data_IF_353616055812
#
_entry.id   IF_353616055812
#
_cell.length_a   1.000
_cell.length_b   1.000
_cell.length_c   1.000
_cell.angle_alpha   90.00
_cell.angle_beta   90.00
_cell.angle_gamma   90.00
#
_symmetry.space_group_name_H-M   'P 1'
#
loop_
_entity.id
_entity.type
_entity.pdbx_description
1 polymer ?
#
# COMPACT_ATOMS: atom_id res chain seq x y z
N UNK A 1 8.60 15.08 -34.97
CA UNK A 1 9.09 13.01 -34.85
C UNK A 1 7.75 12.77 -34.61
N UNK A 2 7.48 11.24 -35.23
CA UNK A 2 6.25 10.79 -35.26
C UNK A 2 6.26 10.14 -33.78
N UNK A 3 4.93 10.39 -33.25
CA UNK A 3 4.59 10.16 -31.70
C UNK A 3 4.43 8.39 -31.89
N UNK A 4 4.74 7.74 -31.18
CA UNK A 4 4.27 6.36 -30.98
C UNK A 4 3.46 5.90 -30.02
N UNK A 5 2.32 5.86 -30.36
CA UNK A 5 0.83 5.49 -29.40
C UNK A 5 1.09 3.98 -29.09
N UNK A 6 1.25 3.26 -27.93
CA UNK A 6 0.64 1.92 -27.84
C UNK A 6 0.28 1.76 -26.67
N UNK A 7 -0.66 0.81 -27.13
CA UNK A 7 -1.99 0.43 -26.15
C UNK A 7 -1.08 -0.20 -24.79
N UNK A 8 -1.91 -0.80 -24.21
CA UNK A 8 -1.52 -1.51 -22.79
C UNK A 8 -1.53 -2.69 -23.38
N UNK A 9 -1.94 -3.71 -24.24
CA UNK A 9 -1.84 -4.96 -24.56
C UNK A 9 -0.18 -4.86 -25.25
N UNK A 10 -0.40 -3.93 -26.51
CA UNK A 10 1.29 -3.89 -27.07
C UNK A 10 1.74 -3.82 -26.39
N UNK A 11 2.05 -2.89 -25.31
CA UNK A 11 3.11 -2.44 -24.02
C UNK A 11 3.76 -4.16 -23.68
N UNK A 12 1.80 -4.84 -23.16
CA UNK A 12 2.70 -6.20 -22.12
C UNK A 12 3.18 -7.27 -23.49
N UNK A 13 2.51 -7.20 -24.21
CA UNK A 13 3.32 -8.23 -25.37
C UNK A 13 4.67 -7.69 -26.18
N UNK A 14 5.18 -6.51 -25.81
CA UNK A 14 6.74 -6.20 -25.85
C UNK A 14 7.48 -6.75 -24.65
N UNK A 15 7.12 -6.98 -23.11
CA UNK A 15 7.35 -7.61 -22.43
C UNK A 15 7.62 -8.69 -22.24
N UNK A 16 6.81 -9.58 -22.69
CA UNK A 16 6.74 -10.93 -23.04
C UNK A 16 8.08 -10.95 -24.23
N UNK A 17 8.39 -10.31 -25.06
CA UNK A 17 9.44 -10.79 -26.03
C UNK A 17 10.91 -10.36 -25.33
N UNK A 18 11.21 -10.10 -24.14
CA UNK A 18 12.24 -9.90 -23.22
C UNK A 18 13.40 -10.90 -23.28
N UNK A 19 14.61 -10.71 -23.07
CA UNK A 19 15.11 -11.33 -22.14
C UNK A 19 14.82 -11.85 -21.22
N UNK A 20 15.38 -12.96 -20.24
CA UNK A 20 14.31 -13.43 -19.32
C UNK A 20 15.42 -12.90 -18.08
N UNK A 21 16.36 -11.85 -18.46
CA UNK A 21 17.21 -11.13 -17.28
C UNK A 21 16.46 -9.86 -16.88
N UNK A 22 15.76 -9.36 -18.01
CA UNK A 22 15.04 -7.94 -18.37
C UNK A 22 13.51 -8.16 -17.82
N UNK A 23 12.95 -9.27 -18.20
CA UNK A 23 11.87 -9.50 -17.29
C UNK A 23 11.54 -9.97 -15.87
N UNK A 24 13.11 -10.38 -15.22
CA UNK A 24 13.11 -10.63 -13.87
C UNK A 24 13.37 -9.10 -13.64
N UNK A 25 14.11 -8.01 -14.26
CA UNK A 25 13.91 -6.96 -13.51
C UNK A 25 12.96 -6.04 -14.03
N UNK A 26 12.02 -5.99 -14.54
CA UNK A 26 10.79 -5.50 -14.57
C UNK A 26 9.84 -6.09 -13.48
N UNK A 27 10.05 -7.15 -13.03
CA UNK A 27 8.91 -8.24 -12.11
C UNK A 27 9.86 -7.53 -11.02
N UNK A 28 10.76 -7.34 -10.61
CA UNK A 28 11.64 -6.97 -9.28
C UNK A 28 11.15 -5.66 -9.11
N UNK A 29 11.02 -4.57 -10.04
CA UNK A 29 10.21 -3.48 -10.21
C UNK A 29 8.94 -3.45 -9.28
N UNK A 30 8.17 -3.79 -10.32
CA UNK A 30 6.23 -4.56 -9.75
C UNK A 30 6.22 -4.94 -8.59
N UNK A 31 7.29 -5.55 -8.04
CA UNK A 31 7.16 -6.14 -6.44
C UNK A 31 7.33 -4.92 -5.38
N UNK A 32 8.19 -4.23 -5.89
CA UNK A 32 8.79 -2.98 -4.81
C UNK A 32 7.85 -1.97 -4.87
N UNK A 33 7.23 -1.45 -5.90
CA UNK A 33 5.95 -0.34 -6.64
C UNK A 33 4.62 -0.82 -5.87
N UNK A 34 4.50 -2.52 -5.74
CA UNK A 34 3.48 -3.03 -4.90
C UNK A 34 3.65 -2.74 -3.24
N UNK A 35 4.77 -3.38 -3.03
CA UNK A 35 4.77 -2.82 -1.45
C UNK A 35 4.94 -1.64 -1.23
N UNK A 36 5.45 -0.62 -2.21
CA UNK A 36 5.61 1.06 -1.44
C UNK A 36 4.21 1.27 -1.50
N UNK A 37 2.92 0.81 -2.53
CA UNK A 37 1.66 1.33 -2.17
C UNK A 37 0.97 0.74 -1.17
N UNK A 38 1.62 -0.62 -0.80
CA UNK A 38 1.14 -1.25 0.24
C UNK A 38 1.26 -0.64 1.40
N UNK A 39 2.94 -0.26 1.82
CA UNK A 39 3.32 0.57 2.81
C UNK A 39 2.73 1.82 3.06
N UNK A 40 2.12 2.76 1.92
CA UNK A 40 1.64 4.24 1.55
C UNK A 40 0.12 3.98 2.36
N UNK A 41 -0.62 3.03 2.01
CA UNK A 41 -1.66 2.12 2.53
C UNK A 41 -1.69 1.88 3.85
N UNK A 42 -1.18 1.22 4.39
CA UNK A 42 -0.28 0.60 5.54
C UNK A 42 -0.32 1.89 6.56
N UNK A 43 0.77 2.70 6.31
CA UNK A 43 0.91 4.20 7.11
C UNK A 43 -0.44 4.55 7.29
N UNK A 44 -1.57 5.20 5.87
CA UNK A 44 -2.39 5.76 5.80
C UNK A 44 -3.53 5.35 6.88
N UNK A 45 -3.65 3.71 6.80
CA UNK A 45 -4.18 3.05 8.27
C UNK A 45 -3.62 3.43 9.10
N UNK A 46 -2.39 3.55 9.83
CA UNK A 46 -2.21 3.27 10.97
C UNK A 46 -2.10 5.07 11.93
N UNK A 47 -2.02 6.14 10.40
CA UNK A 47 -1.96 7.71 11.26
C UNK A 47 -3.59 7.55 11.43
N UNK A 48 -4.58 7.46 10.48
CA UNK A 48 -6.13 7.29 10.85
C UNK A 48 -6.50 6.91 12.27
N UNK A 49 -5.72 5.95 12.65
CA UNK A 49 -6.00 5.47 13.56
C UNK A 49 -5.47 6.22 14.84
N UNK A 50 -3.63 6.37 14.80
CA UNK A 50 -3.28 7.29 15.99
C UNK A 50 -4.46 9.00 16.01
N UNK A 51 -5.13 9.14 14.83
CA UNK A 51 -5.63 10.29 15.05
C UNK A 51 -6.82 10.32 15.55
N UNK A 52 -7.64 9.38 15.10
CA UNK A 52 -8.72 8.82 16.05
C UNK A 52 -8.92 8.62 17.04
N UNK A 53 -7.37 8.04 17.78
CA UNK A 53 -6.98 7.70 19.51
C UNK A 53 -7.26 9.29 19.73
N UNK A 54 -6.32 10.29 19.70
CA UNK A 54 -5.81 11.09 20.09
C UNK A 54 -6.86 12.26 20.32
N UNK A 55 -8.06 11.85 19.23
CA UNK A 55 -9.20 12.49 19.22
C UNK A 55 -10.24 12.19 20.09
N UNK A 56 -10.23 11.10 20.85
CA UNK A 56 -10.81 10.07 21.87
C UNK A 56 -10.21 10.35 22.75
N UNK A 57 -9.03 11.07 23.38
CA UNK A 57 -8.42 11.22 24.38
C UNK A 57 -7.46 10.44 24.51
N UNK A 58 -7.02 8.94 24.25
CA UNK A 58 -6.18 8.00 24.13
C UNK A 58 -4.93 8.02 23.43
N UNK A 59 -4.02 7.73 24.25
CA UNK A 59 -2.47 7.74 23.91
C UNK A 59 -1.82 6.79 23.17
N UNK A 60 -1.95 6.30 21.92
CA UNK A 60 -2.02 5.25 21.16
C UNK A 60 -0.22 4.76 21.10
N UNK A 61 0.61 5.40 21.51
CA UNK A 61 2.09 4.95 22.00
C UNK A 61 2.11 4.34 22.88
N UNK A 62 1.18 4.66 23.73
CA UNK A 62 1.35 4.27 25.21
C UNK A 62 0.49 2.75 25.41
N UNK A 63 -0.60 2.70 24.52
CA UNK A 63 -1.09 1.03 24.42
C UNK A 63 -0.69 0.28 24.41
N UNK A 64 -0.70 -0.68 25.44
CA UNK A 64 -0.48 -2.50 24.45
C UNK A 64 -1.41 -3.16 23.30
N UNK A 65 -0.52 -4.01 22.44
CA UNK A 65 -0.87 -4.20 21.61
C UNK A 65 -2.66 -5.21 21.45
N UNK A 66 -3.15 -5.65 22.33
CA UNK A 66 -4.23 -5.59 23.39
C UNK A 66 -5.18 -4.81 22.97
N UNK A 67 -4.86 -3.73 23.69
CA UNK A 67 -5.61 -2.32 23.54
C UNK A 67 -6.12 -1.53 22.47
N UNK A 68 -4.51 -1.51 21.11
CA UNK A 68 -4.75 -1.33 20.43
C UNK A 68 -6.14 -1.63 19.12
N UNK A 69 -5.74 -3.36 19.64
CA UNK A 69 -7.19 -4.02 18.66
C UNK A 69 -8.08 -3.84 19.38
N UNK A 70 -8.13 -3.10 20.20
CA UNK A 70 -9.75 -3.57 20.67
C UNK A 70 -10.45 -2.35 20.24
N UNK A 71 -9.41 -1.06 20.21
CA UNK A 71 -9.58 0.32 19.98
C UNK A 71 -9.75 0.34 18.28
N UNK A 72 -8.94 -0.67 17.60
CA UNK A 72 -9.05 -0.57 16.07
C UNK A 72 -10.37 -1.52 15.54
N UNK A 73 -10.85 -2.26 16.50
CA UNK A 73 -12.05 -2.88 16.47
C UNK A 73 -13.31 -2.10 16.46
N UNK A 74 -13.06 -1.35 17.66
CA UNK A 74 -14.59 -0.27 18.18
C UNK A 74 -14.60 0.92 16.68
N UNK A 75 -13.02 1.24 15.93
CA UNK A 75 -13.48 2.48 15.32
C UNK A 75 -13.91 1.73 14.16
N UNK A 76 -13.50 0.60 13.59
CA UNK A 76 -13.95 -0.23 12.24
C UNK A 76 -15.39 -0.18 12.77
N UNK A 77 -15.80 -0.82 14.19
CA UNK A 77 -17.51 -0.97 13.78
C UNK A 77 -18.55 0.07 14.31
N UNK A 78 -17.63 1.37 14.23
CA UNK A 78 -18.45 2.43 14.84
C UNK A 78 -18.59 1.99 16.16
N UNK A 79 -18.42 1.14 16.99
CA UNK A 79 -18.71 1.22 18.50
C UNK A 79 -18.57 2.70 19.45
N UNK A 80 -17.57 3.41 19.20
CA UNK A 80 -17.07 4.92 19.88
C UNK A 80 -17.03 5.83 19.46
#
# INVERSE_FOLDING_TARGET
>A
MPMLTLSNEQVVELVKQLPQEQKTEIFRFLLISQWQQWQDLSNYGADKVRLAARQRGYDWEKMTEDEKENFIDAVVHEKL
#
